data_IF_483310086605
#
_entry.id   IF_483310086605
#
_cell.length_a   1.000
_cell.length_b   1.000
_cell.length_c   1.000
_cell.angle_alpha   90.00
_cell.angle_beta   90.00
_cell.angle_gamma   90.00
#
_symmetry.space_group_name_H-M   'P 1'
#
loop_
_entity.id
_entity.type
_entity.pdbx_description
1 polymer ?
#
# COMPACT_ATOMS: atom_id res chain seq x y z
N UNK A 1 32.28 46.02 -27.64
CA UNK A 1 30.66 45.84 -27.35
C UNK A 1 30.24 45.61 -28.73
N UNK A 2 29.66 44.36 -28.83
CA UNK A 2 28.13 44.16 -29.96
C UNK A 2 27.74 42.40 -29.60
N UNK A 3 26.67 42.53 -28.34
CA UNK A 3 25.92 41.08 -27.85
C UNK A 3 24.77 40.38 -28.82
N UNK A 4 25.76 39.17 -30.05
CA UNK A 4 25.33 38.57 -30.22
C UNK A 4 24.29 37.36 -29.74
N UNK A 5 22.79 38.28 -29.37
CA UNK A 5 21.89 37.11 -29.01
C UNK A 5 21.83 36.06 -29.85
N UNK A 6 22.03 34.77 -29.39
CA UNK A 6 21.16 33.80 -30.35
C UNK A 6 19.76 32.98 -30.08
N UNK A 7 19.32 33.92 -31.30
CA UNK A 7 17.46 33.43 -31.62
C UNK A 7 17.73 32.09 -31.52
N UNK A 8 17.38 31.26 -30.14
CA UNK A 8 16.39 29.63 -30.92
C UNK A 8 15.27 30.52 -31.00
N UNK A 9 14.69 29.50 -32.32
CA UNK A 9 12.76 30.16 -32.24
C UNK A 9 12.46 29.02 -31.13
N UNK A 10 11.82 29.47 -30.26
CA UNK A 10 10.43 28.69 -29.37
C UNK A 10 9.81 27.70 -29.83
N UNK A 11 10.61 26.42 -30.17
CA UNK A 11 9.75 25.22 -30.36
C UNK A 11 8.55 25.13 -29.01
N UNK A 12 7.57 25.86 -29.24
CA UNK A 12 6.47 25.68 -28.76
C UNK A 12 5.74 24.03 -28.89
N UNK A 13 6.11 23.22 -28.26
CA UNK A 13 5.83 22.04 -27.53
C UNK A 13 4.19 22.10 -27.67
N UNK A 14 3.37 21.50 -28.41
CA UNK A 14 2.15 21.35 -28.05
C UNK A 14 1.95 20.51 -26.56
N UNK A 15 1.72 21.21 -25.91
CA UNK A 15 1.56 20.51 -24.11
C UNK A 15 -0.08 19.59 -24.84
N UNK A 16 0.05 18.55 -25.64
CA UNK A 16 -1.22 18.22 -25.09
C UNK A 16 -1.92 17.62 -24.28
N UNK A 17 -2.41 18.45 -24.13
CA UNK A 17 -3.39 18.52 -22.58
C UNK A 17 -4.24 17.31 -22.89
N UNK A 18 -3.67 16.03 -23.16
CA UNK A 18 -4.49 14.96 -23.11
C UNK A 18 -3.97 13.61 -22.54
N UNK A 19 -3.45 13.86 -20.99
CA UNK A 19 -3.49 13.43 -20.47
C UNK A 19 -4.68 12.76 -20.01
N UNK A 20 -5.56 11.82 -20.79
CA UNK A 20 -6.72 11.48 -21.05
C UNK A 20 -6.99 10.93 -19.39
N UNK A 21 -8.02 10.87 -19.87
CA UNK A 21 -9.00 10.40 -18.19
C UNK A 21 -8.91 8.98 -18.67
N UNK A 22 -8.79 8.09 -19.61
CA UNK A 22 -8.04 6.54 -19.92
C UNK A 22 -6.95 5.98 -19.07
N UNK A 23 -6.06 6.91 -18.82
CA UNK A 23 -4.78 6.70 -18.14
C UNK A 23 -4.68 7.08 -16.48
N UNK A 24 -5.13 7.76 -16.67
CA UNK A 24 -5.42 8.30 -15.01
C UNK A 24 -6.29 7.40 -14.03
N UNK A 25 -7.43 6.85 -14.56
CA UNK A 25 -7.70 5.52 -13.78
C UNK A 25 -6.85 3.88 -13.44
N UNK A 26 -6.37 4.07 -14.42
CA UNK A 26 -5.49 2.66 -13.91
C UNK A 26 -4.08 3.18 -13.22
N UNK A 27 -3.66 4.10 -13.73
CA UNK A 27 -2.63 4.49 -12.40
C UNK A 27 -3.07 5.43 -11.21
N UNK A 28 -4.33 5.64 -11.12
CA UNK A 28 -4.61 5.76 -9.49
C UNK A 28 -4.88 4.47 -8.94
N UNK A 29 -5.44 3.29 -9.51
CA UNK A 29 -5.70 1.70 -9.21
C UNK A 29 -4.02 1.28 -8.75
N UNK A 30 -3.39 1.46 -9.28
CA UNK A 30 -1.75 0.91 -9.17
C UNK A 30 -1.49 1.97 -8.34
N UNK A 31 -1.24 2.90 -7.79
CA UNK A 31 -0.89 4.09 -7.12
C UNK A 31 -2.00 3.65 -5.44
N UNK A 32 -3.02 3.06 -5.54
CA UNK A 32 -3.86 3.03 -4.61
C UNK A 32 -3.25 1.12 -4.07
N UNK A 33 -2.90 0.42 -4.93
CA UNK A 33 -2.50 -1.06 -4.72
C UNK A 33 -1.20 -0.81 -3.91
N UNK A 34 -0.65 -0.33 -4.37
CA UNK A 34 1.00 0.22 -3.89
C UNK A 34 1.21 1.05 -2.25
N UNK A 35 -0.22 1.51 -1.77
CA UNK A 35 0.07 2.12 -0.69
C UNK A 35 -0.85 0.87 0.03
N UNK A 36 -1.87 0.44 -0.46
CA UNK A 36 -2.30 -0.80 0.35
C UNK A 36 -1.07 -1.30 0.46
N UNK A 37 -0.15 -2.15 -0.23
CA UNK A 37 0.70 -3.26 -0.19
C UNK A 37 2.05 -2.45 1.54
N UNK A 38 2.03 -1.35 0.66
CA UNK A 38 2.70 -0.63 2.10
C UNK A 38 2.54 -0.41 3.24
N UNK A 39 0.71 -0.05 3.68
CA UNK A 39 0.17 -0.52 4.95
C UNK A 39 0.01 -1.49 5.32
N UNK A 40 0.11 -2.72 4.22
CA UNK A 40 0.39 -3.96 4.67
C UNK A 40 1.70 -4.64 5.56
N UNK A 41 2.91 -4.17 5.10
CA UNK A 41 4.24 -4.26 5.26
C UNK A 41 4.60 -3.28 6.41
N UNK A 42 3.71 -2.25 6.57
CA UNK A 42 3.79 -1.86 8.18
C UNK A 42 3.30 -2.99 8.75
N UNK A 43 2.07 -2.73 9.19
CA UNK A 43 1.56 -3.49 9.83
C UNK A 43 2.67 -5.36 10.12
N UNK A 44 2.99 -5.79 8.87
CA UNK A 44 3.68 -6.50 9.36
C UNK A 44 4.96 -6.60 10.10
N UNK A 45 5.93 -5.42 10.33
CA UNK A 45 7.09 -4.67 10.49
C UNK A 45 6.21 -4.70 12.25
N UNK A 46 5.56 -3.94 12.43
CA UNK A 46 4.69 -3.61 13.88
C UNK A 46 5.01 -4.72 14.63
N UNK A 47 4.20 -6.32 14.14
CA UNK A 47 3.98 -7.13 14.52
C UNK A 47 5.25 -7.67 15.03
N UNK A 48 6.48 -7.61 13.88
CA UNK A 48 7.71 -8.26 14.66
C UNK A 48 8.21 -7.74 15.24
N UNK A 49 7.84 -6.20 15.26
CA UNK A 49 8.56 -5.93 16.79
C UNK A 49 7.84 -5.90 17.78
N UNK A 50 6.70 -6.15 17.68
CA UNK A 50 6.36 -6.86 19.31
C UNK A 50 6.63 -7.69 19.50
N UNK A 51 6.76 -9.18 18.37
CA UNK A 51 7.03 -10.24 19.13
C UNK A 51 8.92 -10.11 19.39
N UNK A 52 9.64 -9.14 18.73
CA UNK A 52 10.94 -9.00 19.24
C UNK A 52 10.99 -8.77 20.55
N UNK A 53 9.61 -7.46 21.11
CA UNK A 53 9.67 -6.88 22.30
C UNK A 53 9.22 -8.12 23.81
N UNK A 54 8.26 -9.00 23.29
CA UNK A 54 7.84 -9.93 24.30
C UNK A 54 9.41 -10.20 24.37
N UNK A 55 10.25 -11.36 23.03
CA UNK A 55 11.08 -12.17 23.36
C UNK A 55 12.16 -11.83 24.44
N UNK A 56 12.46 -10.48 24.29
CA UNK A 56 13.71 -9.57 24.99
C UNK A 56 13.17 -9.61 26.38
N UNK A 57 12.26 -9.59 26.85
CA UNK A 57 11.43 -9.39 27.91
C UNK A 57 11.51 -10.69 28.53
N UNK A 58 10.99 -11.60 27.79
CA UNK A 58 11.36 -13.36 27.95
C UNK A 58 12.51 -14.00 28.84
N UNK A 59 13.50 -13.32 27.57
CA UNK A 59 15.20 -13.54 27.63
C UNK A 59 15.96 -12.81 29.15
N UNK A 60 14.88 -11.71 29.50
CA UNK A 60 15.87 -10.77 30.73
C UNK A 60 14.85 -11.63 32.04
N UNK A 61 13.94 -12.54 31.36
CA UNK A 61 13.36 -13.11 32.75
C UNK A 61 12.24 -12.17 33.60
N UNK A 62 11.59 -11.55 32.19
CA UNK A 62 10.30 -10.47 32.89
C UNK A 62 9.60 -10.45 32.18
N UNK A 63 8.01 -10.74 32.56
CA UNK A 63 7.31 -10.34 32.02
C UNK A 63 6.62 -9.13 31.72
N UNK A 64 6.89 -8.71 30.49
CA UNK A 64 6.37 -7.25 29.92
C UNK A 64 4.86 -7.51 29.64
N UNK A 65 4.08 -6.77 30.41
CA UNK A 65 2.46 -6.52 30.01
C UNK A 65 2.06 -5.87 29.14
N UNK A 66 2.91 -4.97 28.91
CA UNK A 66 2.79 -3.68 27.37
C UNK A 66 3.33 -4.70 26.51
N UNK A 67 4.28 -4.84 26.13
CA UNK A 67 4.92 -5.86 24.98
C UNK A 67 4.08 -6.79 24.87
N UNK A 68 3.55 -7.38 25.37
CA UNK A 68 2.22 -8.90 25.55
C UNK A 68 1.12 -7.80 24.69
N UNK A 69 0.83 -6.72 25.17
CA UNK A 69 -0.67 -5.99 25.50
C UNK A 69 -0.44 -5.55 23.48
N UNK A 70 0.57 -5.02 23.19
CA UNK A 70 1.00 -4.56 21.89
C UNK A 70 1.17 -6.17 20.76
N UNK A 71 1.69 -6.74 21.51
CA UNK A 71 1.99 -7.85 20.37
C UNK A 71 -0.59 -8.46 20.15
N UNK A 72 -0.96 -8.57 21.66
CA UNK A 72 -2.19 -8.32 21.19
C UNK A 72 -2.82 -8.09 20.19
N UNK A 73 -2.78 -6.32 19.91
CA UNK A 73 -3.29 -5.65 18.81
C UNK A 73 -2.92 -6.12 17.48
N UNK A 74 -1.30 -5.86 17.21
CA UNK A 74 -0.58 -6.05 16.38
C UNK A 74 -1.35 -7.44 15.75
N UNK A 75 -1.72 -8.86 16.32
CA UNK A 75 -2.06 -10.09 15.94
C UNK A 75 -3.39 -9.61 15.80
N UNK A 76 -4.23 -8.75 16.06
CA UNK A 76 -5.64 -8.71 16.16
C UNK A 76 -6.07 -7.76 14.69
N UNK A 77 -5.30 -6.90 14.48
CA UNK A 77 -4.80 -5.99 13.53
C UNK A 77 -4.72 -7.11 12.18
N UNK A 78 -3.45 -8.05 11.81
CA UNK A 78 -2.93 -8.81 11.37
C UNK A 78 -4.23 -9.51 10.90
N UNK A 79 -5.19 -10.36 11.68
CA UNK A 79 -6.24 -11.17 11.69
C UNK A 79 -7.71 -10.04 10.94
N UNK A 80 -7.48 -9.06 11.36
CA UNK A 80 -8.88 -8.40 10.54
C UNK A 80 -8.29 -8.16 9.22
N UNK A 81 -7.53 -7.74 8.91
CA UNK A 81 -6.66 -7.66 7.53
C UNK A 81 -6.90 -8.55 7.03
N UNK A 82 -6.30 -9.99 7.13
CA UNK A 82 -6.13 -11.32 6.79
C UNK A 82 -7.77 -11.32 6.21
N UNK A 83 -8.80 -10.86 7.40
CA UNK A 83 -10.20 -12.00 6.84
C UNK A 83 -10.76 -10.55 5.40
N UNK A 84 -10.21 -9.22 5.98
CA UNK A 84 -10.76 -8.09 4.82
C UNK A 84 -10.27 -8.51 3.67
N UNK A 85 -8.83 -9.10 3.44
CA UNK A 85 -8.51 -9.97 2.17
C UNK A 85 -9.27 -11.48 1.68
N UNK A 86 -9.92 -12.07 2.72
CA UNK A 86 -10.76 -13.42 2.29
C UNK A 86 -11.66 -12.99 1.40
N UNK A 87 -12.48 -11.90 2.76
CA UNK A 87 -13.91 -11.66 2.03
C UNK A 87 -14.12 -10.71 0.46
N UNK A 88 -13.18 -10.08 0.24
CA UNK A 88 -12.91 -9.21 -1.03
C UNK A 88 -12.37 -10.24 -2.01
N UNK A 89 -11.97 -11.39 -1.81
CA UNK A 89 -11.63 -12.91 -2.66
C UNK A 89 -13.15 -13.40 -3.23
N UNK A 90 -13.61 -13.62 -1.80
CA UNK A 90 -15.15 -14.43 -1.86
C UNK A 90 -15.83 -13.75 -2.91
N UNK A 91 -16.14 -12.28 -2.65
CA UNK A 91 -16.98 -11.44 -3.52
C UNK A 91 -16.57 -11.33 -5.18
N UNK A 92 -15.23 -11.46 -5.66
CA UNK A 92 -15.28 -11.37 -6.57
C UNK A 92 -14.71 -13.17 -7.19
N UNK A 93 -15.13 -13.88 -6.60
CA UNK A 93 -15.26 -15.26 -7.04
C UNK A 93 -16.66 -15.72 -7.04
N UNK A 94 -17.53 -14.87 -6.71
CA UNK A 94 -19.06 -14.87 -6.74
C UNK A 94 -19.43 -14.21 -7.95
N UNK A 95 -18.80 -13.16 -8.13
CA UNK A 95 -19.08 -12.12 -9.13
C UNK A 95 -18.19 -13.29 -10.70
N UNK A 96 -17.77 -13.63 -10.56
CA UNK A 96 -16.86 -14.61 -11.62
C UNK A 96 -17.73 -15.44 -12.05
N UNK A 97 -18.71 -16.39 -10.85
CA UNK A 97 -18.76 -17.61 -11.09
C UNK A 97 -20.37 -17.14 -12.13
N UNK A 98 -21.20 -15.97 -11.52
CA UNK A 98 -22.55 -15.02 -11.94
C UNK A 98 -22.02 -15.17 -13.73
N UNK A 99 -20.93 -14.22 -13.79
CA UNK A 99 -20.21 -13.87 -15.51
C UNK A 99 -20.70 -15.16 -16.34
N UNK A 100 -20.00 -16.28 -16.01
CA UNK A 100 -19.74 -17.80 -16.50
C UNK A 100 -20.98 -18.64 -16.05
N UNK A 101 -22.11 -18.25 -15.58
CA UNK A 101 -23.30 -18.79 -16.40
C UNK A 101 -24.07 -18.09 -17.18
N UNK A 102 -24.04 -16.44 -17.33
CA UNK A 102 -25.04 -16.12 -18.16
C UNK A 102 -24.47 -16.50 -19.24
#
# INVERSE_FOLDING_TARGET
MHDQRFGFPARVFPIASEVSADVAEPLLEERLALRSDEEGLEHELELIDAECAVLRAEEAGVTDAVAMRRLERARAADRNELAARQWQRTDHDDFQAEEAIA
#
